data_IF_788397966355
#
_entry.id   IF_788397966355
#
_cell.length_a   1.000
_cell.length_b   1.000
_cell.length_c   1.000
_cell.angle_alpha   90.00
_cell.angle_beta   90.00
_cell.angle_gamma   90.00
#
_symmetry.space_group_name_H-M   'P 1'
#
loop_
_entity.id
_entity.type
_entity.pdbx_description
1 polymer ?
#
# COMPACT_ATOMS: atom_id res chain seq x y z
N UNK A 1 -14.28 -7.48 -13.76
CA UNK A 1 -14.69 -6.34 -12.89
C UNK A 1 -13.97 -5.90 -11.71
N UNK A 2 -13.51 -7.17 -10.60
CA UNK A 2 -12.94 -6.51 -9.38
C UNK A 2 -11.71 -5.83 -9.78
N UNK A 3 -10.88 -5.75 -10.48
CA UNK A 3 -9.54 -4.45 -10.96
C UNK A 3 -10.27 -3.17 -10.64
N UNK A 4 -11.34 -3.11 -11.69
CA UNK A 4 -12.28 -1.98 -11.86
C UNK A 4 -12.60 -1.47 -10.45
N UNK A 5 -13.38 -2.03 -9.45
CA UNK A 5 -13.89 -1.97 -8.44
C UNK A 5 -12.44 -1.62 -7.41
N UNK A 6 -11.42 -2.16 -7.47
CA UNK A 6 -10.31 -1.70 -6.53
C UNK A 6 -9.71 -0.26 -6.89
N UNK A 7 -9.75 -0.60 -7.81
CA UNK A 7 -8.99 1.02 -8.57
C UNK A 7 -9.87 2.13 -8.54
N UNK A 8 -11.07 1.82 -8.52
CA UNK A 8 -12.21 2.89 -7.94
C UNK A 8 -12.08 3.23 -6.18
N UNK A 9 -11.93 1.95 -5.78
CA UNK A 9 -11.93 1.97 -4.20
C UNK A 9 -10.17 2.99 -3.96
N UNK A 10 -9.33 2.94 -4.80
CA UNK A 10 -8.19 3.68 -4.56
C UNK A 10 -8.00 5.09 -5.05
N UNK A 11 -9.07 5.15 -5.67
CA UNK A 11 -9.07 6.73 -5.77
C UNK A 11 -9.89 7.58 -5.18
N UNK A 12 -10.86 6.98 -4.96
CA UNK A 12 -11.74 7.75 -3.88
C UNK A 12 -11.01 8.37 -2.49
N UNK A 13 -10.08 6.92 -2.01
CA UNK A 13 -9.69 6.59 -0.86
C UNK A 13 -8.13 7.80 -1.28
N UNK A 14 -7.98 8.55 -2.19
CA UNK A 14 -7.01 8.94 -2.30
C UNK A 14 -7.57 10.76 -2.47
N UNK A 15 -9.21 10.86 -3.04
CA UNK A 15 -9.60 12.12 -2.69
C UNK A 15 -9.81 12.09 -1.28
N UNK A 16 -10.56 11.17 -0.57
CA UNK A 16 -10.28 11.84 0.86
C UNK A 16 -9.25 11.64 1.79
N UNK A 17 -8.27 11.65 1.53
CA UNK A 17 -6.72 11.84 2.29
C UNK A 17 -6.73 12.77 1.81
N UNK A 18 -6.32 13.71 0.36
CA UNK A 18 -6.31 14.99 -0.07
C UNK A 18 -7.04 15.85 0.88
N UNK A 19 -8.15 15.47 0.96
CA UNK A 19 -9.15 16.80 1.79
C UNK A 19 -8.72 17.11 3.38
N UNK A 20 -8.27 14.97 3.73
CA UNK A 20 -7.85 15.50 5.40
C UNK A 20 -6.48 16.34 5.10
N UNK A 21 -5.34 16.28 4.16
CA UNK A 21 -3.97 17.17 4.49
C UNK A 21 -4.56 18.64 4.00
N UNK A 22 -5.35 18.81 2.74
CA UNK A 22 -6.06 20.27 3.02
C UNK A 22 -6.13 21.03 4.09
N UNK A 23 -6.54 20.32 4.96
CA UNK A 23 -7.01 20.93 6.20
C UNK A 23 -5.87 21.35 7.52
N UNK A 24 -4.57 21.26 7.41
CA UNK A 24 -3.23 22.12 7.44
C UNK A 24 -3.07 21.21 8.82
N UNK A 25 -3.49 20.29 9.09
CA UNK A 25 -2.84 19.01 10.10
C UNK A 25 -1.77 18.05 10.08
N UNK A 26 -0.93 18.12 10.60
CA UNK A 26 0.08 16.96 11.01
C UNK A 26 -0.58 15.55 10.72
N UNK A 27 -0.09 15.40 9.00
CA UNK A 27 -0.60 13.97 8.96
C UNK A 27 0.78 13.02 9.02
N UNK A 28 0.76 12.11 10.09
CA UNK A 28 1.67 10.92 10.59
C UNK A 28 1.32 9.85 9.78
N UNK A 29 2.35 8.99 9.68
CA UNK A 29 2.08 7.67 8.83
C UNK A 29 1.40 6.66 10.00
N UNK A 30 0.83 6.80 11.41
CA UNK A 30 0.06 6.62 12.24
C UNK A 30 -1.04 6.80 11.85
N UNK A 31 -1.31 8.14 11.51
CA UNK A 31 -2.79 8.97 11.00
C UNK A 31 -3.20 8.20 9.75
N UNK A 32 -1.98 8.06 9.00
CA UNK A 32 -2.34 7.18 7.96
C UNK A 32 -3.21 5.75 8.28
N UNK A 33 -2.49 5.01 8.36
CA UNK A 33 -2.62 3.69 9.03
C UNK A 33 -4.41 3.65 9.58
N UNK A 34 -4.45 4.55 10.50
CA UNK A 34 -5.64 4.75 10.48
C UNK A 34 -6.82 5.23 9.92
N UNK A 35 -6.30 6.38 8.86
CA UNK A 35 -7.53 6.43 7.76
C UNK A 35 -7.79 5.29 6.95
N UNK A 36 -6.64 4.43 6.76
CA UNK A 36 -7.22 3.46 5.92
C UNK A 36 -8.31 1.93 6.60
N UNK A 37 -7.54 1.74 7.89
CA UNK A 37 -9.29 1.11 8.74
C UNK A 37 -10.21 1.89 8.52
N UNK A 38 -10.38 3.09 8.65
CA UNK A 38 -11.59 3.69 8.96
C UNK A 38 -12.30 3.97 7.25
N UNK A 39 -11.30 4.06 6.47
CA UNK A 39 -11.94 3.78 4.80
C UNK A 39 -12.56 2.52 4.49
N UNK A 40 -11.88 1.50 5.07
CA UNK A 40 -11.73 -0.17 4.73
C UNK A 40 -13.66 -0.32 5.31
N UNK A 41 -13.74 -0.01 6.49
CA UNK A 41 -14.57 0.16 7.38
C UNK A 41 -16.13 0.55 6.80
N UNK A 42 -15.39 2.17 6.36
CA UNK A 42 -16.97 2.33 5.18
C UNK A 42 -17.32 2.14 4.65
N UNK A 43 -16.38 1.34 3.26
CA UNK A 43 -17.11 0.63 2.54
C UNK A 43 -17.21 -0.51 2.53
N UNK A 44 -17.34 -1.05 4.06
CA UNK A 44 -18.00 -2.20 4.52
C UNK A 44 -17.22 -3.19 3.87
N UNK A 45 -15.55 -3.36 3.50
CA UNK A 45 -14.86 -4.35 3.74
C UNK A 45 -14.92 -5.10 5.23
N UNK A 46 -14.28 -6.49 5.25
CA UNK A 46 -14.07 -7.06 6.09
C UNK A 46 -12.58 -6.45 6.71
N UNK A 47 -12.31 -5.67 7.59
CA UNK A 47 -11.01 -5.69 8.24
C UNK A 47 -10.78 -7.05 8.83
N UNK A 48 -9.59 -7.04 8.78
CA UNK A 48 -9.24 -8.46 9.71
C UNK A 48 -8.59 -8.11 10.99
N UNK A 49 -10.01 -9.22 12.02
CA UNK A 49 -10.15 -8.83 13.21
C UNK A 49 -8.62 -9.93 14.05
N UNK A 50 -8.37 -9.37 15.24
CA UNK A 50 -6.94 -10.74 15.38
C UNK A 50 -5.52 -10.71 14.85
N UNK A 51 -5.14 -9.14 15.02
CA UNK A 51 -3.81 -9.02 14.29
C UNK A 51 -2.82 -10.24 14.58
N UNK A 52 -2.84 -10.73 16.07
CA UNK A 52 -2.36 -11.42 16.72
C UNK A 52 -2.38 -13.16 16.70
N UNK A 53 -3.52 -13.59 16.21
CA UNK A 53 -3.41 -14.72 15.88
C UNK A 53 -3.08 -15.99 14.71
N UNK A 54 -2.60 -14.38 13.76
CA UNK A 54 -1.36 -14.76 12.63
C UNK A 54 -0.43 -14.50 12.28
N UNK A 55 0.51 -15.05 12.68
CA UNK A 55 2.19 -14.89 12.77
C UNK A 55 2.49 -13.85 11.20
N UNK A 56 3.09 -13.33 11.31
CA UNK A 56 3.76 -12.09 10.53
C UNK A 56 4.54 -12.97 8.84
N UNK A 57 4.70 -14.26 9.15
CA UNK A 57 5.66 -14.89 8.40
C UNK A 57 4.48 -15.53 7.39
N UNK A 58 3.22 -15.99 7.98
CA UNK A 58 1.78 -16.43 7.57
C UNK A 58 1.26 -15.30 7.11
N UNK A 59 1.02 -14.32 7.34
CA UNK A 59 0.69 -12.95 6.82
C UNK A 59 1.57 -12.57 5.28
N UNK A 60 2.71 -12.50 5.39
CA UNK A 60 3.81 -12.05 4.58
C UNK A 60 2.89 -13.21 3.38
N UNK A 61 3.47 -14.44 3.86
CA UNK A 61 3.12 -15.63 2.26
C UNK A 61 2.08 -15.44 1.88
N UNK A 62 0.97 -15.49 2.56
CA UNK A 62 -0.78 -14.85 1.85
C UNK A 62 -0.31 -13.83 1.26
N UNK A 63 0.26 -12.84 1.86
CA UNK A 63 -0.03 -11.56 0.76
C UNK A 63 0.92 -11.55 -0.50
N UNK A 64 1.90 -11.95 -0.91
CA UNK A 64 2.74 -12.49 -1.80
C UNK A 64 2.17 -13.88 -2.77
N UNK A 65 1.21 -14.71 -2.15
CA UNK A 65 0.66 -15.41 -3.13
C UNK A 65 -0.26 -15.10 -3.34
N UNK A 66 -1.10 -13.97 -2.93
CA UNK A 66 -2.42 -13.45 -3.67
C UNK A 66 -2.07 -12.33 -4.60
N UNK A 67 -0.90 -11.41 -4.04
CA UNK A 67 -0.18 -10.38 -5.23
C UNK A 67 0.41 -11.28 -6.41
N UNK A 68 1.13 -12.89 -6.46
CA UNK A 68 1.01 -13.01 -7.78
C UNK A 68 0.14 -13.57 -8.52
N UNK A 69 -0.80 -13.82 -7.97
CA UNK A 69 -1.89 -14.44 -8.52
C UNK A 69 -2.99 -12.87 -9.50
N UNK A 70 -2.71 -11.83 -8.62
CA UNK A 70 -3.45 -10.50 -9.11
C UNK A 70 -2.98 -9.97 -10.03
N UNK A 71 -1.37 -10.01 -9.96
CA UNK A 71 -0.15 -8.86 -10.75
C UNK A 71 0.78 -10.34 -12.03
N UNK A 72 -0.11 -10.98 -12.54
CA UNK A 72 0.67 -11.60 -13.54
C UNK A 72 1.38 -10.81 -15.11
N UNK A 73 1.01 -9.91 -14.99
CA UNK A 73 1.65 -9.08 -16.29
C UNK A 73 2.13 -7.72 -15.56
N UNK A 74 2.05 -7.01 -15.01
CA UNK A 74 2.52 -5.75 -14.20
C UNK A 74 4.36 -5.53 -14.13
N UNK A 75 5.02 -5.63 -15.44
CA UNK A 75 6.33 -5.02 -14.55
C UNK A 75 6.38 -4.08 -13.49
N UNK A 76 6.60 -4.55 -12.90
CA UNK A 76 6.97 -3.14 -11.69
C UNK A 76 8.68 -2.90 -11.62
N UNK A 77 8.31 -1.74 -11.94
CA UNK A 77 9.78 -0.97 -11.82
C UNK A 77 10.04 0.35 -10.87
N UNK A 78 9.30 -0.43 -9.70
CA UNK A 78 9.52 0.76 -8.79
C UNK A 78 10.32 2.07 -8.61
N UNK A 79 9.33 3.33 -8.54
CA UNK A 79 10.04 4.45 -8.38
C UNK A 79 11.50 4.09 -7.05
N UNK A 80 11.14 3.41 -6.07
CA UNK A 80 11.83 3.18 -5.07
C UNK A 80 13.08 2.23 -5.46
N UNK A 81 13.10 0.79 -6.84
CA UNK A 81 13.71 0.37 -7.17
C UNK A 81 14.83 0.79 -8.25
N UNK A 82 14.20 1.72 -8.79
CA UNK A 82 15.05 3.18 -9.08
C UNK A 82 16.02 3.57 -8.61
N UNK A 83 15.68 4.30 -7.35
CA UNK A 83 16.46 5.49 -6.74
C UNK A 83 17.34 4.50 -5.80
N UNK A 84 16.91 3.21 -5.70
CA UNK A 84 18.15 2.48 -5.05
C UNK A 84 19.05 1.69 -6.02
N UNK A 85 18.46 1.32 -6.84
CA UNK A 85 19.88 1.16 -8.48
C UNK A 85 20.66 2.29 -8.27
N UNK A 86 20.07 3.70 -8.67
CA UNK A 86 21.03 5.16 -8.56
C UNK A 86 21.87 5.15 -7.34
N UNK A 87 21.13 4.77 -5.96
CA UNK A 87 22.31 4.84 -5.03
C UNK A 87 23.02 3.59 -5.09
N UNK A 88 23.11 2.55 -5.47
CA UNK A 88 23.94 1.49 -5.30
C UNK A 88 25.13 1.68 -6.95
N UNK A 89 24.94 2.25 -8.17
CA UNK A 89 25.36 2.75 -8.93
C UNK A 89 26.42 3.69 -8.90
N UNK A 90 26.03 4.92 -7.95
CA UNK A 90 26.86 5.91 -7.43
C UNK A 90 28.38 4.97 -6.41
N UNK A 91 27.83 4.14 -5.81
CA UNK A 91 28.86 3.48 -4.92
C UNK A 91 29.63 2.73 -5.66
N UNK A 92 29.45 2.12 -6.75
CA UNK A 92 30.24 1.47 -8.25
C UNK A 92 30.90 2.63 -8.60
N UNK A 93 30.61 3.77 -8.65
CA UNK A 93 31.55 4.65 -10.00
C UNK A 93 32.36 5.56 -8.48
N UNK A 94 32.71 5.32 -7.45
CA UNK A 94 33.46 6.23 -6.32
C UNK A 94 34.44 5.10 -5.79
N UNK A 95 35.01 3.65 -6.12
CA UNK A 95 35.80 2.97 -6.49
C UNK A 95 36.33 2.81 -7.32
#
# INVERSE_FOLDING_TARGET
EERRRLERAITVFFDYIEDLIEQENSFTMADFSESVDAFLNFRRYKILQGKEAISSEQAKEKAYAEYQLFNPTQRIDSDFDKELRKRKNKEDEEI
#
